data_IF_365170646447
#
_entry.id   IF_365170646447
#
_cell.length_a   1.000
_cell.length_b   1.000
_cell.length_c   1.000
_cell.angle_alpha   90.00
_cell.angle_beta   90.00
_cell.angle_gamma   90.00
#
_symmetry.space_group_name_H-M   'P 1'
#
loop_
_entity.id
_entity.type
_entity.pdbx_description
1 polymer ?
#
# COMPACT_ATOMS: atom_id res chain seq x y z
N UNK A 1 -1.62 -9.79 18.25
CA UNK A 1 -0.98 -8.94 18.00
C UNK A 1 -0.62 -8.66 16.17
N UNK A 2 -0.84 -7.11 15.73
CA UNK A 2 -0.44 -7.06 14.29
C UNK A 2 0.82 -5.86 15.23
N UNK A 3 1.54 -6.66 14.50
CA UNK A 3 3.27 -5.96 14.64
C UNK A 3 2.86 -4.92 13.00
N UNK A 4 3.59 -3.44 13.89
CA UNK A 4 2.70 -2.75 13.01
C UNK A 4 4.43 -2.65 12.24
N UNK A 5 4.47 -3.36 10.87
CA UNK A 5 5.85 -2.29 9.95
C UNK A 5 5.94 -1.32 9.47
N UNK A 6 6.70 -1.10 10.50
CA UNK A 6 7.38 0.49 10.62
C UNK A 6 8.43 -0.18 9.40
N UNK A 7 8.63 0.91 8.11
CA UNK A 7 9.72 1.25 7.16
C UNK A 7 9.46 2.20 6.31
N UNK A 8 10.36 2.59 6.17
CA UNK A 8 11.02 4.30 5.04
C UNK A 8 10.84 3.26 3.65
N UNK A 9 9.94 4.30 2.78
CA UNK A 9 9.33 4.09 1.51
C UNK A 9 10.11 5.02 0.60
N UNK A 10 10.42 4.85 -0.58
CA UNK A 10 11.08 5.35 -1.62
C UNK A 10 9.96 6.31 -2.59
N UNK A 11 9.50 7.63 -2.27
CA UNK A 11 8.89 8.19 -3.35
C UNK A 11 9.12 8.75 -4.69
N UNK A 12 8.68 8.47 -5.78
CA UNK A 12 9.14 8.51 -7.05
C UNK A 12 7.97 9.84 -7.98
N UNK A 13 8.42 10.77 -8.38
CA UNK A 13 7.76 11.62 -9.64
C UNK A 13 8.11 10.25 -10.79
N UNK A 14 6.71 9.90 -11.13
CA UNK A 14 6.34 9.00 -12.29
C UNK A 14 7.04 9.61 -13.65
N UNK A 15 7.03 11.38 -13.50
CA UNK A 15 7.87 12.20 -14.57
C UNK A 15 6.86 12.07 -15.67
N UNK A 16 5.56 11.88 -15.60
CA UNK A 16 4.32 12.04 -16.43
C UNK A 16 3.61 12.94 -16.43
N UNK A 17 4.06 14.04 -15.51
CA UNK A 17 3.80 15.55 -15.74
C UNK A 17 2.39 15.52 -14.84
N UNK A 18 1.43 14.78 -14.27
CA UNK A 18 0.44 14.68 -13.85
C UNK A 18 0.15 15.07 -12.19
N UNK A 19 1.44 14.96 -11.71
CA UNK A 19 1.37 15.61 -10.39
C UNK A 19 0.97 14.31 -9.12
N UNK A 20 0.91 12.79 -9.77
CA UNK A 20 1.23 11.83 -8.79
C UNK A 20 2.78 11.48 -8.47
N UNK A 21 2.32 10.41 -7.22
CA UNK A 21 3.77 10.07 -6.70
C UNK A 21 3.69 9.00 -7.01
N UNK A 22 4.54 7.79 -7.11
CA UNK A 22 5.13 6.26 -7.13
C UNK A 22 5.83 6.09 -5.49
N UNK A 23 4.82 5.09 -4.72
CA UNK A 23 5.44 4.80 -3.60
C UNK A 23 6.19 3.63 -4.19
N UNK A 24 7.33 2.99 -4.21
CA UNK A 24 7.92 1.90 -4.11
C UNK A 24 7.60 1.33 -2.46
N UNK A 25 6.93 0.13 -2.82
CA UNK A 25 6.81 -1.03 -1.73
C UNK A 25 8.16 -1.53 -1.40
N UNK A 26 8.56 -2.05 -0.83
CA UNK A 26 10.00 -3.52 -0.36
C UNK A 26 9.20 -4.54 -0.56
N UNK A 27 9.45 -5.50 -1.16
CA UNK A 27 9.17 -7.02 -0.78
C UNK A 27 8.35 -7.65 0.40
N UNK A 28 9.65 -6.87 1.05
CA UNK A 28 9.24 -7.30 2.42
C UNK A 28 8.02 -6.78 3.37
N UNK A 29 7.40 -5.91 2.93
CA UNK A 29 6.43 -4.73 2.86
C UNK A 29 5.25 -5.38 2.39
N UNK A 30 5.72 -5.80 1.41
CA UNK A 30 4.45 -6.81 0.62
C UNK A 30 4.07 -7.77 1.20
N UNK A 31 5.25 -8.56 1.23
CA UNK A 31 5.05 -9.71 1.69
C UNK A 31 4.26 -9.90 3.33
N UNK A 32 4.71 -8.67 4.67
CA UNK A 32 4.33 -8.38 5.64
C UNK A 32 2.74 -7.99 5.56
N UNK A 33 2.39 -7.38 4.34
CA UNK A 33 0.71 -7.02 4.30
C UNK A 33 0.28 -8.09 3.81
N UNK A 34 0.76 -8.84 2.93
CA UNK A 34 0.37 -9.94 2.47
C UNK A 34 -0.48 -9.69 1.46
N UNK A 35 0.11 -8.77 0.73
CA UNK A 35 -0.44 -8.82 -0.94
C UNK A 35 0.46 -9.05 -2.09
N UNK A 36 -0.25 -9.64 -3.07
CA UNK A 36 0.35 -9.77 -4.63
C UNK A 36 0.38 -8.76 -5.56
N UNK A 37 0.62 -9.19 -6.45
CA UNK A 37 -0.21 -8.49 -7.78
C UNK A 37 -1.20 -8.52 -8.09
N UNK A 38 -2.01 -7.51 -8.46
CA UNK A 38 -3.85 -7.38 -8.54
C UNK A 38 -4.60 -7.80 -7.61
N UNK A 39 -3.75 -7.46 -6.53
CA UNK A 39 -4.45 -6.92 -5.08
C UNK A 39 -4.87 -5.70 -5.15
N UNK A 40 -6.18 -5.36 -4.80
CA UNK A 40 -6.43 -3.90 -3.92
C UNK A 40 -6.09 -3.33 -2.81
N UNK A 41 -5.44 -2.47 -2.62
CA UNK A 41 -5.04 -1.27 -1.45
C UNK A 41 -5.92 -0.40 -1.57
N UNK A 42 -6.24 0.53 -0.40
CA UNK A 42 -7.77 1.02 -0.01
C UNK A 42 -5.90 2.12 0.43
N UNK A 43 -6.37 3.74 0.13
CA UNK A 43 -5.28 4.58 0.71
C UNK A 43 -6.30 5.49 1.06
N UNK A 44 -6.02 6.14 2.29
CA UNK A 44 -6.75 6.78 3.48
C UNK A 44 -6.05 8.00 3.60
N UNK A 45 -6.17 9.32 3.95
CA UNK A 45 -4.95 10.35 4.54
C UNK A 45 -5.97 10.04 6.23
N UNK A 46 -5.56 9.87 7.04
CA UNK A 46 -5.79 9.75 8.71
C UNK A 46 -4.52 10.88 9.54
N UNK A 47 -4.81 11.61 10.11
CA UNK A 47 -4.11 12.62 10.91
C UNK A 47 -2.80 13.10 9.89
N UNK A 48 -3.14 13.03 8.78
CA UNK A 48 -1.94 13.83 8.14
C UNK A 48 -1.15 12.79 7.49
N UNK A 49 -1.75 11.34 7.79
CA UNK A 49 -0.61 9.73 7.46
C UNK A 49 -0.90 9.67 6.27
N UNK A 50 -0.87 8.94 5.27
CA UNK A 50 -1.09 8.20 4.44
C UNK A 50 -1.04 6.73 5.12
N UNK A 51 -2.48 6.07 5.02
CA UNK A 51 -2.77 4.88 5.75
C UNK A 51 -2.86 3.78 4.10
N UNK A 52 -2.29 2.91 4.08
CA UNK A 52 -2.29 2.04 3.09
C UNK A 52 -2.89 0.48 3.80
N UNK A 53 -3.79 0.07 3.34
CA UNK A 53 -4.48 -1.01 3.64
C UNK A 53 -5.13 -1.89 2.39
N UNK A 54 -5.35 -3.51 2.98
CA UNK A 54 -5.61 -4.21 1.80
C UNK A 54 -7.14 -4.44 1.45
N UNK A 55 -7.13 -4.79 0.14
CA UNK A 55 -8.92 -4.57 0.22
C UNK A 55 -9.03 -5.96 0.71
N UNK A 56 -9.75 -6.82 1.43
CA UNK A 56 -9.75 -8.24 1.60
C UNK A 56 -10.93 -8.15 1.55
N UNK A 57 -11.75 -8.55 0.03
CA UNK A 57 -13.14 -9.06 0.11
C UNK A 57 -13.67 -10.37 0.86
N UNK A 58 -14.27 -9.83 2.11
CA UNK A 58 -14.79 -10.41 2.85
C UNK A 58 -15.42 -11.73 2.46
N UNK A 59 -16.31 -11.84 1.00
CA UNK A 59 -16.97 -12.51 0.57
C UNK A 59 -16.86 -12.18 -1.13
N UNK A 60 -16.24 -13.43 -1.61
CA UNK A 60 -16.68 -14.91 -2.56
C UNK A 60 -16.65 -16.00 -2.40
N UNK A 61 -16.92 -16.24 -1.81
CA UNK A 61 -17.37 -17.93 -1.71
C UNK A 61 -18.17 -18.22 -2.80
N UNK A 62 -17.13 -18.78 -3.74
CA UNK A 62 -17.53 -19.05 -5.37
C UNK A 62 -17.93 -20.85 -4.79
#
# INVERSE_FOLDING_TARGET
MSDLVQGEVKCRDPGDGSGDVVIELSPDILTAMNVGLSDLLSIELVEGMVVLKPIRNAGTKS
#
